data_IF_523660616619
#
_entry.id   IF_523660616619
#
_cell.length_a   1.000
_cell.length_b   1.000
_cell.length_c   1.000
_cell.angle_alpha   90.00
_cell.angle_beta   90.00
_cell.angle_gamma   90.00
#
_symmetry.space_group_name_H-M   'P 1'
#
loop_
_entity.id
_entity.type
_entity.pdbx_description
1 polymer ?
#
# COMPACT_ATOMS: atom_id res chain seq x y z
N UNK A 1 16.47 9.56 21.06
CA UNK A 1 16.55 8.17 19.96
C UNK A 1 15.02 8.44 19.35
N UNK A 2 14.59 9.31 18.59
CA UNK A 2 13.29 9.24 17.81
C UNK A 2 12.96 8.10 17.09
N UNK A 3 12.12 7.13 16.93
CA UNK A 3 11.44 6.13 16.15
C UNK A 3 10.73 7.13 15.37
N UNK A 4 11.34 7.70 14.17
CA UNK A 4 10.98 8.30 13.02
C UNK A 4 10.36 7.12 12.27
N UNK A 5 9.63 6.51 12.50
CA UNK A 5 8.41 5.53 11.67
C UNK A 5 8.30 6.27 10.16
N UNK A 6 8.57 6.65 9.26
CA UNK A 6 8.47 6.91 7.95
C UNK A 6 7.23 6.58 7.93
N UNK A 7 6.01 6.64 7.84
CA UNK A 7 4.60 6.09 8.02
C UNK A 7 4.10 7.41 5.95
N UNK A 8 4.97 6.89 4.74
CA UNK A 8 4.56 7.34 3.70
C UNK A 8 3.29 7.67 3.77
N UNK A 9 3.20 9.32 3.32
CA UNK A 9 2.03 9.74 3.41
C UNK A 9 0.83 9.16 2.60
N UNK A 10 -0.42 8.89 2.62
CA UNK A 10 -1.42 8.04 2.02
C UNK A 10 -1.49 8.06 0.47
N UNK A 11 -1.11 9.50 0.52
CA UNK A 11 -1.18 10.22 -1.31
C UNK A 11 0.14 9.66 -2.01
N UNK A 12 1.17 9.56 -1.23
CA UNK A 12 2.50 9.17 -2.23
C UNK A 12 1.90 7.46 -2.03
N UNK A 13 1.57 6.72 -0.82
CA UNK A 13 1.30 5.02 -1.38
C UNK A 13 0.24 5.03 -2.36
N UNK A 14 -1.35 5.68 -2.57
CA UNK A 14 -1.61 5.96 -3.79
C UNK A 14 -0.87 6.24 -5.20
N UNK A 15 -0.36 7.20 -4.99
CA UNK A 15 0.63 7.25 -6.07
C UNK A 15 1.71 6.11 -6.51
N UNK A 16 2.47 5.54 -6.16
CA UNK A 16 3.32 4.65 -6.07
C UNK A 16 2.41 2.94 -6.90
N UNK A 17 1.28 2.86 -5.96
CA UNK A 17 0.55 1.78 -6.53
C UNK A 17 0.39 2.25 -8.15
N UNK A 18 -0.33 3.57 -8.20
CA UNK A 18 -0.46 3.96 -10.07
C UNK A 18 0.09 3.17 -10.82
N UNK A 19 1.45 3.49 -10.37
CA UNK A 19 3.13 3.53 -11.35
C UNK A 19 3.31 2.05 -11.45
N UNK A 20 2.97 1.42 -10.09
CA UNK A 20 3.21 -0.03 -10.27
C UNK A 20 2.47 -0.56 -11.21
N UNK A 21 0.94 -0.45 -10.30
CA UNK A 21 0.07 -1.20 -11.50
C UNK A 21 0.04 -0.80 -13.04
N UNK A 22 1.00 -0.09 -13.48
CA UNK A 22 0.86 0.11 -15.29
C UNK A 22 2.02 -0.60 -15.67
N UNK A 23 2.80 -0.55 -14.66
CA UNK A 23 4.26 -1.46 -14.43
C UNK A 23 3.99 -3.35 -15.02
N UNK A 24 3.14 -3.27 -13.87
CA UNK A 24 2.66 -5.10 -13.39
C UNK A 24 1.85 -5.49 -14.83
N UNK A 25 0.44 -4.32 -15.18
CA UNK A 25 0.34 -4.74 -17.11
C UNK A 25 1.14 -4.66 -17.88
N UNK A 26 1.95 -4.13 -17.82
CA UNK A 26 3.16 -3.75 -19.48
C UNK A 26 4.15 -5.27 -18.89
N UNK A 27 4.23 -5.52 -18.13
CA UNK A 27 5.25 -6.51 -17.71
C UNK A 27 4.29 -7.80 -17.89
N UNK A 28 3.49 -8.33 -17.71
CA UNK A 28 2.10 -9.47 -17.49
C UNK A 28 1.49 -9.46 -18.85
N UNK A 29 1.33 -8.50 -19.57
CA UNK A 29 1.47 -8.49 -21.13
C UNK A 29 2.52 -8.92 -21.55
N UNK A 30 4.00 -8.98 -21.28
CA UNK A 30 4.90 -9.23 -22.23
C UNK A 30 5.65 -10.63 -21.64
N UNK A 31 5.48 -10.78 -20.31
CA UNK A 31 6.08 -12.24 -19.87
C UNK A 31 5.30 -13.04 -18.76
N UNK A 32 4.31 -12.79 -19.14
CA UNK A 32 3.07 -13.38 -18.43
C UNK A 32 2.96 -13.60 -17.04
N UNK A 33 1.63 -13.60 -16.38
CA UNK A 33 1.50 -13.60 -14.95
C UNK A 33 2.24 -14.20 -14.13
N UNK A 34 2.91 -15.04 -14.68
CA UNK A 34 3.79 -16.00 -13.65
C UNK A 34 5.05 -15.83 -13.51
N UNK A 35 5.66 -14.53 -14.08
CA UNK A 35 6.58 -14.14 -14.43
C UNK A 35 7.52 -13.61 -12.71
N UNK A 36 8.68 -14.18 -12.45
CA UNK A 36 8.65 -13.87 -11.56
C UNK A 36 8.79 -12.11 -11.13
N UNK A 37 8.96 -11.68 -11.73
CA UNK A 37 9.14 -9.93 -11.53
C UNK A 37 7.53 -9.15 -11.94
N UNK A 38 6.65 -10.14 -12.46
CA UNK A 38 5.33 -10.10 -12.07
C UNK A 38 4.54 -10.12 -10.85
N UNK A 39 4.88 -11.25 -10.43
CA UNK A 39 4.56 -11.52 -8.82
C UNK A 39 5.46 -10.82 -8.01
N UNK A 40 6.86 -10.23 -8.33
CA UNK A 40 7.07 -9.37 -6.95
C UNK A 40 6.24 -7.91 -7.06
N UNK A 41 5.83 -7.43 -8.32
CA UNK A 41 5.22 -6.51 -8.12
C UNK A 41 4.34 -6.42 -8.19
N UNK A 42 3.14 -7.57 -8.17
CA UNK A 42 2.00 -7.89 -7.29
C UNK A 42 2.24 -7.23 -5.94
N UNK A 43 3.51 -8.32 -5.10
CA UNK A 43 3.51 -8.13 -3.86
C UNK A 43 4.01 -6.51 -3.00
N UNK A 44 4.42 -6.36 -4.06
CA UNK A 44 5.02 -4.61 -3.88
C UNK A 44 3.49 -3.84 -3.83
N UNK A 45 2.66 -3.69 -4.65
CA UNK A 45 1.19 -3.36 -4.39
C UNK A 45 0.52 -3.47 -3.45
N UNK A 46 0.49 -4.86 -2.96
CA UNK A 46 0.18 -5.54 -2.24
C UNK A 46 0.25 -4.87 -0.21
N UNK A 47 1.20 -4.48 -0.53
CA UNK A 47 2.11 -3.66 0.26
C UNK A 47 1.51 -2.26 0.98
N UNK A 48 1.42 -1.57 -0.21
CA UNK A 48 1.43 -0.41 -0.38
C UNK A 48 -0.36 -0.43 0.04
N UNK A 49 -1.14 -0.99 -0.69
CA UNK A 49 -2.55 -1.00 -0.04
C UNK A 49 -2.94 -1.55 1.27
N UNK A 50 -2.05 -2.66 2.10
CA UNK A 50 -1.97 -2.16 3.55
C UNK A 50 -1.78 -0.80 4.39
N UNK A 51 -0.74 -0.48 3.72
CA UNK A 51 -0.20 1.30 4.64
C UNK A 51 -1.50 1.87 4.19
N UNK A 52 -2.06 2.17 3.16
CA UNK A 52 -3.61 2.47 2.91
C UNK A 52 -4.34 2.69 3.36
N UNK A 53 -5.00 1.27 3.61
CA UNK A 53 -6.02 0.65 4.52
C UNK A 53 -6.07 1.22 5.82
N UNK A 54 -4.23 0.93 6.56
CA UNK A 54 -4.47 1.35 7.80
C UNK A 54 -4.38 3.08 8.15
N UNK A 55 -3.99 3.97 6.95
CA UNK A 55 -4.52 4.95 6.80
C UNK A 55 -5.81 5.32 6.96
N UNK A 56 -6.44 4.93 6.22
CA UNK A 56 -7.95 5.19 6.33
C UNK A 56 -8.89 4.35 8.08
N UNK A 57 -8.23 3.09 7.94
CA UNK A 57 -9.00 2.86 9.52
C UNK A 57 -8.67 3.35 10.57
N UNK A 58 -7.28 3.98 10.78
CA UNK A 58 -7.08 4.98 11.67
C UNK A 58 -7.35 6.05 12.20
N UNK A 59 -8.63 6.66 11.85
CA UNK A 59 -9.45 7.45 12.73
C UNK A 59 -9.70 7.49 13.75
N UNK A 60 -10.13 8.39 14.29
CA UNK A 60 -9.73 9.25 15.63
C UNK A 60 -11.13 7.80 16.42
N UNK A 61 -10.22 7.35 17.42
CA UNK A 61 -11.26 6.73 18.74
C UNK A 61 -12.25 7.45 19.63
N UNK A 62 -13.19 7.77 19.03
CA UNK A 62 -14.21 8.45 19.82
C UNK A 62 -15.21 7.20 20.03
N UNK A 63 -14.44 5.52 19.60
CA UNK A 63 -15.36 4.82 20.07
C UNK A 63 -14.84 4.45 21.62
N UNK A 64 -13.46 5.09 22.04
CA UNK A 64 -12.99 5.36 23.98
C UNK A 64 -14.22 6.10 24.36
N UNK A 65 -15.60 6.06 24.21
CA UNK A 65 -16.57 6.48 25.27
C UNK A 65 -16.30 6.00 26.74
N UNK A 66 -15.69 6.32 27.51
CA UNK A 66 -16.33 5.63 28.94
C UNK A 66 -17.79 6.06 29.01
N UNK A 67 -18.60 5.06 28.65
CA UNK A 67 -19.54 5.34 29.34
C UNK A 67 -19.77 5.72 30.57
N UNK A 68 -20.08 6.87 31.39
CA UNK A 68 -19.91 7.68 32.82
C UNK A 68 -21.04 7.00 33.72
#
# INVERSE_FOLDING_TARGET
MAHEGTSLPCEEAWERVRTLQARLAALAETRGNLDPEVLAISQEIDRYIVIIQASYFSGPDWAASPSA
#
